data_IF_343632248826
#
_entry.id   IF_343632248826
#
_cell.length_a   1.000
_cell.length_b   1.000
_cell.length_c   1.000
_cell.angle_alpha   90.00
_cell.angle_beta   90.00
_cell.angle_gamma   90.00
#
_symmetry.space_group_name_H-M   'P 1'
#
loop_
_entity.id
_entity.type
_entity.pdbx_description
1 polymer ?
#
# COMPACT_ATOMS: atom_id res chain seq x y z
N UNK A 1 -8.27 19.67 6.31
CA UNK A 1 -6.85 19.41 5.21
C UNK A 1 -6.06 19.81 6.07
N UNK A 2 -4.81 18.34 6.70
CA UNK A 2 -3.44 18.16 7.28
C UNK A 2 -2.54 19.51 6.67
N UNK A 3 -2.44 20.06 7.61
CA UNK A 3 -1.06 21.94 7.46
C UNK A 3 -0.40 20.68 7.06
N UNK A 4 0.78 21.15 6.31
CA UNK A 4 1.61 21.21 5.39
C UNK A 4 2.88 21.39 6.35
N UNK A 5 2.80 21.86 7.32
CA UNK A 5 4.65 22.29 8.19
C UNK A 5 4.65 21.67 9.52
N UNK A 6 3.60 20.55 9.77
CA UNK A 6 3.66 20.46 10.94
C UNK A 6 4.79 19.62 11.58
N UNK A 7 5.37 19.90 12.02
CA UNK A 7 6.17 19.10 12.93
C UNK A 7 6.02 18.27 13.75
N UNK A 8 6.98 17.23 13.90
CA UNK A 8 6.26 15.89 14.84
C UNK A 8 6.89 15.99 16.43
N UNK A 9 7.48 17.47 16.92
CA UNK A 9 7.74 17.68 18.50
C UNK A 9 6.71 19.13 18.78
N UNK A 10 5.91 19.44 17.51
CA UNK A 10 4.67 19.99 17.79
C UNK A 10 3.67 18.95 18.30
N UNK A 11 3.68 18.03 17.28
CA UNK A 11 2.62 17.39 17.42
C UNK A 11 2.58 16.35 18.83
N UNK A 12 3.79 16.11 19.26
CA UNK A 12 4.25 15.87 20.40
C UNK A 12 3.83 17.11 21.77
N UNK A 13 4.12 18.11 21.67
CA UNK A 13 3.84 18.94 22.42
C UNK A 13 2.36 19.45 23.10
N UNK A 14 1.46 19.61 21.27
CA UNK A 14 0.10 19.10 21.82
C UNK A 14 -0.75 18.33 22.08
N UNK A 15 -0.46 17.05 21.81
CA UNK A 15 -0.63 15.56 22.52
C UNK A 15 -0.83 16.06 23.51
N UNK A 16 0.85 16.49 24.03
CA UNK A 16 1.05 16.22 25.83
C UNK A 16 0.11 17.18 26.28
N UNK A 17 0.02 18.52 26.05
CA UNK A 17 -0.81 19.30 26.91
C UNK A 17 -2.68 18.87 26.80
N UNK A 18 -2.76 18.31 25.23
CA UNK A 18 -4.44 17.92 25.16
C UNK A 18 -4.71 16.82 26.33
N UNK A 19 -3.93 15.79 26.49
CA UNK A 19 -4.18 14.79 27.45
C UNK A 19 -3.48 14.86 29.06
N UNK A 20 -3.03 16.04 29.20
CA UNK A 20 -2.27 16.40 30.29
C UNK A 20 -3.40 16.44 31.85
N UNK A 21 -4.43 16.80 31.84
CA UNK A 21 -5.76 16.88 32.70
C UNK A 21 -6.99 15.92 32.20
N UNK A 22 -6.50 15.30 31.12
CA UNK A 22 -7.35 13.79 30.45
C UNK A 22 -7.29 12.46 30.85
N UNK A 23 -8.36 11.70 30.98
CA UNK A 23 -8.07 10.59 31.16
C UNK A 23 -7.67 9.57 29.47
N UNK A 24 -7.15 8.64 29.79
CA UNK A 24 -5.81 8.16 29.23
C UNK A 24 -6.37 6.64 29.32
N UNK A 25 -7.65 6.05 29.33
CA UNK A 25 -8.25 5.16 29.34
C UNK A 25 -9.20 4.89 27.95
N UNK A 26 -9.90 3.47 27.91
CA UNK A 26 -10.43 3.27 26.50
C UNK A 26 -11.54 4.26 26.47
N UNK A 27 -11.29 4.50 24.99
CA UNK A 27 -11.98 5.50 24.60
C UNK A 27 -11.71 7.18 24.36
N UNK A 28 -10.68 7.13 25.68
CA UNK A 28 -10.45 8.44 25.41
C UNK A 28 -9.66 9.02 24.18
N UNK A 29 -8.98 8.38 23.20
CA UNK A 29 -8.61 8.46 22.03
C UNK A 29 -7.06 8.46 22.09
N UNK A 30 -6.71 8.70 23.58
CA UNK A 30 -5.17 8.48 24.31
C UNK A 30 -4.29 7.52 23.05
N UNK A 31 -4.81 6.34 22.66
CA UNK A 31 -4.10 4.95 22.22
C UNK A 31 -4.01 5.85 20.83
N UNK A 32 -4.91 6.25 19.99
CA UNK A 32 -5.24 6.45 18.53
C UNK A 32 -3.91 8.15 18.58
N UNK A 33 -3.72 8.67 19.16
CA UNK A 33 -2.84 9.84 19.31
C UNK A 33 -1.66 9.48 19.64
N UNK A 34 -0.94 8.39 20.55
CA UNK A 34 0.03 7.71 20.48
C UNK A 34 0.58 7.28 19.26
N UNK A 35 -0.84 6.38 18.49
CA UNK A 35 -0.39 5.46 17.17
C UNK A 35 -0.12 6.34 15.90
N UNK A 36 -0.62 7.89 16.43
CA UNK A 36 -0.33 8.83 15.12
C UNK A 36 0.89 9.64 15.43
N UNK A 37 1.30 9.34 16.39
CA UNK A 37 2.59 10.15 16.92
C UNK A 37 4.00 9.23 16.37
N UNK A 38 3.35 8.10 17.04
CA UNK A 38 4.62 7.04 16.33
C UNK A 38 4.47 6.60 14.53
N UNK A 39 3.67 6.77 14.25
CA UNK A 39 3.90 6.79 12.58
C UNK A 39 4.45 8.43 11.73
N UNK A 40 3.73 9.31 13.03
CA UNK A 40 4.84 10.62 12.85
C UNK A 40 5.99 10.67 12.75
N UNK A 41 6.53 10.06 14.03
CA UNK A 41 7.83 10.06 13.76
C UNK A 41 8.33 9.17 13.05
N UNK A 42 8.08 7.72 12.90
CA UNK A 42 8.97 7.01 12.13
C UNK A 42 8.92 7.27 9.88
N UNK A 43 7.81 8.22 9.86
CA UNK A 43 7.58 8.94 8.38
C UNK A 43 8.00 10.47 8.49
N UNK A 44 9.04 10.54 9.67
CA UNK A 44 9.24 12.20 9.81
C UNK A 44 10.38 12.42 8.66
N UNK A 45 10.30 13.81 7.68
CA UNK A 45 11.60 13.81 7.07
C UNK A 45 13.19 14.02 8.05
N UNK A 46 13.99 14.47 7.62
CA UNK A 46 15.44 14.50 8.10
C UNK A 46 15.20 15.78 8.84
N UNK A 47 14.38 16.79 8.60
CA UNK A 47 14.04 17.90 9.06
C UNK A 47 12.93 18.03 10.28
N UNK A 48 12.29 16.91 10.94
CA UNK A 48 11.37 16.67 11.70
C UNK A 48 10.12 16.67 11.16
N UNK A 49 9.82 17.17 9.84
CA UNK A 49 8.51 17.38 9.62
C UNK A 49 7.97 16.13 9.40
N UNK A 50 6.32 15.71 9.56
CA UNK A 50 5.51 15.07 8.88
C UNK A 50 5.44 15.37 7.60
N UNK A 51 5.49 14.02 6.56
CA UNK A 51 5.71 14.21 5.11
C UNK A 51 4.23 14.89 4.99
N UNK A 52 3.74 15.77 3.87
CA UNK A 52 2.15 15.94 3.78
C UNK A 52 1.80 15.11 2.56
N UNK A 53 0.75 15.42 2.71
CA UNK A 53 0.08 14.94 1.64
C UNK A 53 0.70 15.57 -0.10
N UNK A 54 0.60 17.19 -0.43
CA UNK A 54 1.57 17.25 -1.63
C UNK A 54 2.53 17.05 -1.70
N UNK A 55 3.45 16.48 -0.95
CA UNK A 55 5.36 16.34 -0.80
C UNK A 55 4.68 14.72 -1.29
N UNK A 56 3.62 13.96 -0.61
CA UNK A 56 3.25 12.65 -1.36
C UNK A 56 3.30 12.63 -3.05
N UNK A 57 2.33 13.51 -3.44
CA UNK A 57 1.78 13.65 -4.77
C UNK A 57 2.87 13.52 -5.35
N UNK A 58 3.88 15.50 -5.57
CA UNK A 58 5.07 15.28 -5.70
C UNK A 58 6.02 14.66 -6.26
N UNK A 59 6.22 13.95 -5.20
CA UNK A 59 7.08 12.57 -5.11
C UNK A 59 6.63 11.47 -6.13
N UNK A 60 5.31 11.43 -6.16
CA UNK A 60 4.79 10.24 -7.77
C UNK A 60 4.59 10.88 -8.59
N UNK A 61 4.87 11.61 -9.06
CA UNK A 61 4.98 12.83 -9.97
C UNK A 61 6.01 12.86 -10.84
N UNK A 62 7.50 12.89 -9.87
CA UNK A 62 8.67 12.24 -10.23
C UNK A 62 9.39 11.04 -10.15
N UNK A 63 9.10 10.19 -9.77
CA UNK A 63 8.68 8.80 -9.76
C UNK A 63 8.10 8.37 -11.11
N UNK A 64 7.32 8.88 -11.46
CA UNK A 64 6.07 8.49 -13.07
C UNK A 64 7.13 8.94 -14.18
N UNK A 65 7.80 9.91 -14.06
CA UNK A 65 8.55 11.28 -14.98
C UNK A 65 10.40 10.01 -15.18
N UNK A 66 10.59 9.67 -13.87
CA UNK A 66 11.67 8.99 -14.15
C UNK A 66 11.63 7.05 -14.84
N UNK A 67 10.21 6.84 -14.49
CA UNK A 67 9.99 5.09 -14.78
C UNK A 67 9.47 5.33 -16.74
N UNK A 68 9.49 6.32 -17.16
CA UNK A 68 8.82 6.00 -18.40
C UNK A 68 10.22 6.30 -19.26
N UNK A 69 10.99 6.25 -18.99
CA UNK A 69 12.71 6.45 -19.22
C UNK A 69 13.10 4.46 -19.65
N UNK A 70 12.64 3.74 -18.81
CA UNK A 70 13.04 2.51 -18.94
C UNK A 70 11.78 1.00 -19.22
N UNK A 71 11.73 0.90 -20.14
CA UNK A 71 10.79 -0.23 -20.18
C UNK A 71 11.15 -1.28 -20.76
N UNK A 72 11.51 -2.30 -19.28
CA UNK A 72 11.55 -3.85 -19.56
C UNK A 72 10.40 -4.12 -20.08
N UNK A 73 10.92 -5.12 -20.80
CA UNK A 73 9.75 -6.17 -22.05
C UNK A 73 9.80 -7.20 -21.23
N UNK A 74 8.43 -7.82 -20.60
CA UNK A 74 8.25 -9.04 -19.77
C UNK A 74 7.65 -9.67 -21.32
N UNK A 75 8.54 -11.16 -21.92
CA UNK A 75 7.90 -12.27 -22.69
C UNK A 75 7.67 -13.59 -21.95
N UNK A 76 6.64 -13.92 -22.60
CA UNK A 76 5.38 -15.09 -22.50
C UNK A 76 5.83 -16.19 -23.19
N UNK A 77 5.40 -17.56 -22.40
CA UNK A 77 4.91 -18.76 -22.98
C UNK A 77 3.64 -19.98 -22.30
N UNK A 78 3.27 -19.56 -23.04
CA UNK A 78 2.14 -20.81 -23.12
C UNK A 78 1.39 -21.69 -22.08
N UNK A 79 0.22 -22.34 -22.55
CA UNK A 79 -0.92 -22.96 -21.43
C UNK A 79 -1.34 -24.00 -22.14
N UNK A 80 -1.87 -24.85 -21.09
CA UNK A 80 -2.65 -25.87 -21.70
C UNK A 80 -3.22 -26.63 -19.97
N UNK A 81 -4.30 -26.80 -19.72
CA UNK A 81 -5.09 -27.21 -18.56
C UNK A 81 -5.16 -28.60 -18.18
N UNK A 82 -5.12 -28.33 -16.59
CA UNK A 82 -5.86 -29.41 -15.97
C UNK A 82 -5.30 -29.30 -14.28
N UNK A 83 -6.33 -28.53 -13.49
CA UNK A 83 -6.45 -28.19 -12.22
C UNK A 83 -4.67 -28.68 -11.20
N UNK A 84 -4.03 -27.51 -11.22
CA UNK A 84 -2.53 -28.45 -9.96
C UNK A 84 -2.26 -26.64 -9.19
N UNK A 85 -1.90 -27.42 -8.07
CA UNK A 85 -1.72 -26.21 -7.10
C UNK A 85 -0.46 -25.80 -7.60
N UNK A 86 -0.34 -24.05 -8.19
CA UNK A 86 1.23 -23.79 -8.56
C UNK A 86 2.36 -22.82 -7.56
N UNK A 87 1.83 -23.28 -6.22
CA UNK A 87 1.80 -22.48 -4.82
C UNK A 87 1.79 -21.36 -4.83
N UNK A 88 2.88 -20.47 -4.42
CA UNK A 88 4.30 -20.95 -3.79
C UNK A 88 4.26 -21.86 -2.95
N UNK A 89 4.93 -22.74 -3.02
CA UNK A 89 5.26 -23.83 -1.88
C UNK A 89 6.85 -23.53 -1.09
N UNK A 90 6.86 -22.46 -1.47
CA UNK A 90 8.44 -21.98 -0.51
C UNK A 90 8.43 -20.56 -0.38
N UNK A 91 8.01 -20.42 0.81
CA UNK A 91 8.57 -19.16 0.89
C UNK A 91 9.39 -18.25 1.89
N UNK A 92 10.43 -17.58 2.08
CA UNK A 92 11.42 -17.06 2.78
C UNK A 92 10.58 -16.31 4.01
N UNK A 93 10.90 -17.55 5.17
CA UNK A 93 10.71 -16.76 6.73
C UNK A 93 10.86 -15.40 6.69
N UNK A 94 10.19 -14.65 6.53
CA UNK A 94 10.32 -13.20 7.17
C UNK A 94 9.80 -12.99 8.93
N UNK A 95 10.42 -11.97 9.57
CA UNK A 95 9.71 -11.69 11.06
C UNK A 95 8.86 -11.37 10.96
N UNK A 96 7.39 -11.91 10.08
CA UNK A 96 6.29 -11.49 10.25
C UNK A 96 5.59 -12.27 10.94
N UNK A 97 4.71 -12.17 12.10
CA UNK A 97 3.57 -13.01 11.87
C UNK A 97 3.11 -14.20 11.28
N UNK A 98 3.30 -13.78 9.61
CA UNK A 98 2.29 -14.46 8.83
C UNK A 98 3.33 -13.93 7.57
N UNK A 99 4.35 -14.90 7.96
CA UNK A 99 5.38 -14.99 6.23
C UNK A 99 4.58 -15.84 5.74
N UNK A 100 3.74 -15.02 4.59
CA UNK A 100 3.14 -15.78 3.50
C UNK A 100 3.51 -14.82 2.16
N UNK A 101 2.94 -15.37 1.23
CA UNK A 101 3.17 -15.09 -0.20
C UNK A 101 2.73 -13.71 -0.28
N UNK A 102 1.92 -13.02 0.31
CA UNK A 102 1.46 -11.64 0.49
C UNK A 102 -0.20 -12.09 0.37
N UNK A 103 -0.77 -10.88 1.28
CA UNK A 103 -2.07 -10.93 0.83
C UNK A 103 -3.05 -9.94 0.38
N UNK A 104 -4.06 -11.45 -0.67
CA UNK A 104 -4.95 -10.51 -1.46
C UNK A 104 -6.24 -9.87 -0.51
N UNK A 105 -6.62 -9.45 -0.63
CA UNK A 105 -8.51 -8.93 -0.49
C UNK A 105 -9.22 -7.87 -1.15
N UNK A 106 -8.45 -8.40 -2.38
CA UNK A 106 -10.01 -7.88 -3.39
C UNK A 106 -9.53 -8.67 -4.92
N UNK A 107 -10.59 -8.88 -5.09
CA UNK A 107 -10.40 -9.70 -6.74
C UNK A 107 -11.61 -9.28 -7.60
N UNK A 108 -11.81 -8.71 -8.76
CA UNK A 108 -12.78 -8.38 -9.80
C UNK A 108 -12.54 -8.92 -11.33
N UNK A 109 -13.73 -9.59 -11.67
CA UNK A 109 -13.36 -9.57 -13.06
C UNK A 109 -14.36 -9.25 -13.93
N UNK A 110 -13.83 -8.66 -15.04
CA UNK A 110 -14.15 -7.96 -16.58
C UNK A 110 -15.43 -8.68 -16.51
N UNK A 111 -16.83 -7.66 -17.11
CA UNK A 111 -18.03 -8.04 -17.21
C UNK A 111 -18.18 -9.11 -18.07
N UNK A 112 -17.71 -8.88 -19.52
CA UNK A 112 -17.88 -8.21 -21.17
C UNK A 112 -16.35 -9.57 -21.26
N UNK A 113 -15.20 -9.34 -20.86
CA UNK A 113 -14.08 -9.98 -20.69
C UNK A 113 -13.09 -11.31 -19.74
N UNK A 114 -14.33 -11.96 -19.38
CA UNK A 114 -13.42 -13.02 -18.23
C UNK A 114 -12.03 -13.07 -18.02
N UNK A 115 -11.77 -13.36 -18.75
CA UNK A 115 -10.68 -13.52 -18.70
C UNK A 115 -9.30 -12.56 -18.41
N UNK A 116 -10.27 -11.56 -18.38
CA UNK A 116 -9.37 -10.23 -17.25
C UNK A 116 -9.70 -9.80 -16.09
N UNK A 117 -8.90 -10.07 -15.00
CA UNK A 117 -9.33 -10.15 -13.64
C UNK A 117 -7.71 -9.14 -13.25
N UNK A 118 -8.63 -8.57 -11.95
CA UNK A 118 -7.54 -7.59 -11.33
C UNK A 118 -7.46 -8.41 -9.76
N UNK A 119 -6.49 -8.24 -9.25
CA UNK A 119 -6.26 -8.39 -8.11
C UNK A 119 -5.58 -7.30 -7.08
N UNK A 120 -6.43 -7.30 -5.68
CA UNK A 120 -5.48 -6.05 -4.96
C UNK A 120 -4.68 -6.38 -4.02
N UNK A 121 -3.81 -6.01 -3.12
CA UNK A 121 -3.39 -6.20 -1.56
C UNK A 121 -3.08 -5.38 -0.71
N UNK A 122 -3.33 -5.33 0.51
CA UNK A 122 -3.35 -3.94 1.22
C UNK A 122 -1.58 -3.64 0.97
N UNK A 123 -0.38 -3.94 0.54
CA UNK A 123 0.65 -3.75 0.56
C UNK A 123 1.80 -3.91 -0.66
N UNK A 124 0.93 -4.92 -1.59
CA UNK A 124 1.37 -5.36 -2.90
C UNK A 124 0.77 -4.84 -4.01
N UNK A 125 0.10 -3.99 -3.99
CA UNK A 125 -0.42 -3.45 -4.98
C UNK A 125 -1.53 -3.70 -6.00
N UNK A 126 -1.84 -3.17 -7.20
CA UNK A 126 -2.86 -4.32 -8.06
C UNK A 126 -2.08 -4.76 -8.78
N UNK A 127 -2.85 -5.72 -9.38
CA UNK A 127 -2.29 -6.71 -10.38
C UNK A 127 -3.21 -7.28 -11.23
N UNK A 128 -3.17 -7.09 -12.75
CA UNK A 128 -4.03 -7.62 -13.22
C UNK A 128 -3.64 -8.97 -14.31
N UNK A 129 -4.56 -9.67 -14.65
CA UNK A 129 -4.07 -10.59 -15.54
C UNK A 129 -4.96 -10.45 -16.56
N UNK A 130 -4.55 -10.73 -17.93
CA UNK A 130 -5.44 -10.66 -19.43
C UNK A 130 -5.96 -11.93 -19.85
N UNK A 131 -5.73 -12.98 -18.84
CA UNK A 131 -5.79 -14.68 -19.34
C UNK A 131 -6.17 -15.42 -18.24
N UNK A 132 -6.80 -14.72 -16.99
CA UNK A 132 -7.60 -15.63 -16.07
C UNK A 132 -7.08 -16.65 -15.27
N UNK A 133 -5.75 -15.51 -14.93
CA UNK A 133 -5.14 -15.64 -13.77
C UNK A 133 -3.92 -16.64 -13.73
N UNK A 134 -3.51 -17.33 -14.79
CA UNK A 134 -2.09 -18.12 -14.81
C UNK A 134 -0.40 -16.89 -15.47
N UNK A 135 -1.04 -15.58 -15.59
CA UNK A 135 0.05 -14.46 -15.66
C UNK A 135 -1.09 -13.54 -14.95
N UNK A 136 0.60 -12.69 -14.10
CA UNK A 136 -0.40 -11.36 -13.29
C UNK A 136 0.80 -10.34 -13.87
N UNK A 137 0.66 -8.92 -14.28
CA UNK A 137 0.94 -8.35 -14.34
C UNK A 137 1.05 -7.04 -13.45
N UNK A 138 1.73 -6.55 -12.51
CA UNK A 138 1.44 -5.51 -11.87
C UNK A 138 0.92 -3.90 -12.94
N UNK A 139 -0.04 -3.89 -11.73
CA UNK A 139 -0.82 -2.25 -12.53
C UNK A 139 -0.76 -1.34 -11.50
N UNK A 140 0.21 -1.41 -10.24
CA UNK A 140 0.32 -0.14 -8.75
C UNK A 140 1.80 0.43 -9.16
N UNK A 141 2.64 -0.27 -9.77
CA UNK A 141 3.87 0.10 -9.81
C UNK A 141 4.23 1.37 -9.41
N UNK A 142 3.28 2.31 -10.30
CA UNK A 142 3.26 3.80 -10.43
C UNK A 142 2.69 4.65 -9.82
N UNK A 143 1.75 3.75 -8.42
CA UNK A 143 0.68 4.33 -7.49
C UNK A 143 1.70 4.70 -6.21
N UNK A 144 1.26 6.29 -5.44
CA UNK A 144 2.09 6.67 -5.07
C UNK A 144 1.32 5.60 -3.11
N UNK A 145 1.05 4.33 -3.70
CA UNK A 145 0.25 4.05 -2.61
C UNK A 145 -0.22 2.60 -3.15
N UNK A 146 0.14 2.01 -2.57
CA UNK A 146 0.29 0.41 -2.97
C UNK A 146 -0.93 -0.11 -2.13
N UNK A 147 -1.56 0.59 -1.36
CA UNK A 147 -2.56 -0.53 -0.36
C UNK A 147 -3.99 -0.17 -1.33
N UNK A 148 -4.36 -1.19 -2.03
CA UNK A 148 -5.54 -2.15 -2.86
C UNK A 148 -6.53 -2.68 -1.42
N UNK A 149 -7.61 -2.21 -1.56
CA UNK A 149 -8.74 -2.71 -0.38
C UNK A 149 -10.37 -3.32 -1.50
N UNK A 150 -10.32 -2.23 -2.25
CA UNK A 150 -11.80 -2.49 -2.92
C UNK A 150 -11.29 -2.20 -4.73
N UNK A 151 -12.18 -3.15 -5.95
CA UNK A 151 -11.76 -2.99 -6.81
C UNK A 151 -13.31 -2.57 -7.39
N UNK A 152 -13.03 -2.15 -8.52
CA UNK A 152 -14.78 -1.86 -9.20
C UNK A 152 -14.40 -1.68 -10.60
N UNK A 153 -15.36 -2.38 -11.69
CA UNK A 153 -15.24 -2.38 -13.15
C UNK A 153 -16.47 -1.86 -13.23
N UNK A 154 -16.50 -0.80 -14.39
CA UNK A 154 -18.02 -0.73 -15.16
C UNK A 154 -18.59 -0.89 -15.67
#
# INVERSE_FOLDING_TARGET
MQDDHVKVNQLKRVGKRYFQNRDKGRGSGYKLYMRKLYWAKRNAGTDGRVISNVQVLDECQKFQKAWAKNPASLRTRQRSSGWRELGPFNWTRTRSWSPGLGRIVSIAVEPTQQNIIYAGSPGGGIWKSVNAGQSWQPLGDQMANMSIWSIAID
#
